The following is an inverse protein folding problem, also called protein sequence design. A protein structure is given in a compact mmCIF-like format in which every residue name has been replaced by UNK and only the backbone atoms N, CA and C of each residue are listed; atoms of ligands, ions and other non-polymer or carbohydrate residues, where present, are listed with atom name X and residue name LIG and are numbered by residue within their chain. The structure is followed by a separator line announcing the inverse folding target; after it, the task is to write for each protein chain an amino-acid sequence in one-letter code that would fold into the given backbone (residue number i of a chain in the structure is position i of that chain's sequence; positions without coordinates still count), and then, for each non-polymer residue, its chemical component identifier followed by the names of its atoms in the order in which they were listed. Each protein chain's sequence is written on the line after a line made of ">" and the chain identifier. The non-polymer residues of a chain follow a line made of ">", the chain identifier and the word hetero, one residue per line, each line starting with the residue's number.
data_IF_073585852364
#
_entry.id   IF_073585852364
#
_cell.length_a   1.000
_cell.length_b   1.000
_cell.length_c   1.000
_cell.angle_alpha   90.00
_cell.angle_beta   90.00
_cell.angle_gamma   90.00
#
_symmetry.space_group_name_H-M   'P 1'
#
loop_
_entity.id
_entity.type
_entity.pdbx_description
1 polymer ?
#
# COMPACT_ATOMS: atom_id res chain seq x y z
N UNK A 1 5.05 2.17 26.99
CA UNK A 1 5.88 1.51 27.31
C UNK A 1 5.68 0.59 26.66
N UNK A 2 7.51 0.65 26.30
CA UNK A 2 8.49 0.51 25.73
C UNK A 2 8.75 -1.22 26.39
N UNK A 3 8.20 -2.11 26.43
CA UNK A 3 8.15 -3.62 26.29
C UNK A 3 8.52 -4.25 25.80
N UNK A 4 9.63 -4.96 25.33
CA UNK A 4 10.38 -6.01 24.40
C UNK A 4 9.26 -6.93 24.43
N UNK A 5 8.35 -7.79 22.97
CA UNK A 5 7.13 -8.05 23.37
C UNK A 5 8.22 -9.58 22.12
N UNK A 6 7.68 -10.72 22.89
CA UNK A 6 8.55 -11.87 22.55
C UNK A 6 7.25 -12.38 22.23
N UNK A 7 6.56 -12.97 21.25
CA UNK A 7 5.34 -13.56 21.08
C UNK A 7 5.01 -14.85 20.36
N UNK A 8 4.47 -15.59 20.88
CA UNK A 8 4.32 -17.28 20.09
C UNK A 8 3.03 -17.44 20.03
N UNK A 9 2.51 -17.63 18.64
CA UNK A 9 1.12 -18.04 18.28
C UNK A 9 1.31 -19.45 17.82
N UNK A 10 0.35 -20.50 18.15
CA UNK A 10 0.35 -21.87 17.98
C UNK A 10 -1.27 -22.05 17.85
N UNK A 11 -1.56 -22.94 16.42
CA UNK A 11 -2.83 -23.29 16.26
C UNK A 11 -2.70 -24.46 15.48
N UNK A 12 -3.52 -25.81 15.46
CA UNK A 12 -3.67 -26.73 14.40
C UNK A 12 -4.73 -26.53 13.33
N UNK A 13 -4.35 -26.97 12.38
CA UNK A 13 -5.22 -26.75 10.78
C UNK A 13 -4.71 -27.93 10.28
N UNK A 14 -6.18 -28.52 9.50
CA UNK A 14 -6.41 -29.26 8.50
C UNK A 14 -6.84 -28.80 7.31
N UNK A 15 -5.97 -29.76 6.26
CA UNK A 15 -6.48 -29.83 4.63
C UNK A 15 -7.00 -31.04 4.19
N UNK A 16 -8.58 -30.65 4.36
CA UNK A 16 -9.05 -31.91 3.87
C UNK A 16 -9.14 -32.33 2.53
N UNK A 17 -8.59 -33.58 2.36
CA UNK A 17 -8.67 -34.54 0.72
C UNK A 17 -7.24 -33.41 0.31
N UNK A 18 -5.98 -33.43 0.45
CA UNK A 18 -4.29 -32.56 0.52
C UNK A 18 -4.22 -33.71 -0.71
N UNK A 19 -3.58 -33.39 -1.44
CA UNK A 19 -2.79 -34.26 -2.59
C UNK A 19 -1.01 -32.68 -2.62
N UNK A 20 -0.53 -33.33 -1.97
CA UNK A 20 0.84 -32.92 -2.53
C UNK A 20 1.62 -32.68 -3.46
N UNK A 21 1.11 -33.64 -4.25
CA UNK A 21 1.59 -33.83 -6.02
C UNK A 21 0.91 -32.63 -6.49
N UNK A 22 -0.80 -32.11 -6.48
CA UNK A 22 -1.48 -31.71 -7.65
C UNK A 22 -1.79 -29.94 -7.10
N UNK A 23 -1.70 -30.66 -5.32
CA UNK A 23 -2.08 -29.38 -4.50
C UNK A 23 -1.28 -28.41 -4.18
N UNK A 24 -1.34 -26.86 -4.46
CA UNK A 24 -0.19 -26.39 -3.23
C UNK A 24 -1.03 -25.20 -2.03
N UNK A 25 -0.51 -25.11 -1.28
CA UNK A 25 -0.52 -24.25 0.35
C UNK A 25 -0.08 -23.50 0.78
N UNK A 26 -0.50 -22.23 0.37
CA UNK A 26 0.23 -20.90 1.13
C UNK A 26 -0.19 -20.17 2.27
N UNK A 27 0.32 -20.05 2.96
CA UNK A 27 -0.32 -19.11 4.28
C UNK A 27 -0.07 -17.85 4.24
N UNK A 28 -0.53 -16.64 4.02
CA UNK A 28 -0.62 -14.87 3.91
C UNK A 28 -1.19 -14.71 5.22
N UNK A 29 -0.26 -13.29 5.53
CA UNK A 29 -0.09 -12.81 6.90
C UNK A 29 -0.52 -11.60 5.89
N UNK A 30 -1.38 -10.99 6.26
CA UNK A 30 -1.99 -9.15 6.26
C UNK A 30 -0.73 -8.50 7.36
N UNK A 31 -0.14 -9.09 7.96
CA UNK A 31 0.46 -8.16 9.02
C UNK A 31 0.60 -8.76 10.22
N UNK A 32 2.34 -8.90 10.78
CA UNK A 32 3.06 -9.79 11.82
C UNK A 32 3.99 -8.90 12.74
N UNK A 33 3.48 -8.23 13.47
CA UNK A 33 4.42 -7.23 14.42
C UNK A 33 5.35 -7.86 15.29
N UNK A 34 6.25 -7.95 15.23
CA UNK A 34 7.51 -7.58 13.79
C UNK A 34 8.84 -8.97 14.07
N UNK A 35 9.73 -9.26 13.03
CA UNK A 35 10.74 -10.09 12.98
C UNK A 35 10.26 -11.24 12.97
N UNK A 36 9.05 -11.71 12.27
CA UNK A 36 7.98 -13.00 12.08
C UNK A 36 8.46 -14.08 11.63
N UNK A 37 9.09 -14.94 12.27
CA UNK A 37 9.23 -16.63 11.36
C UNK A 37 7.61 -17.66 11.84
N UNK A 38 7.55 -18.02 11.10
CA UNK A 38 6.69 -18.84 10.56
C UNK A 38 7.29 -20.36 10.58
N UNK A 39 6.44 -20.93 11.76
CA UNK A 39 7.29 -22.65 11.53
C UNK A 39 5.90 -23.47 11.33
N UNK A 40 5.60 -24.86 10.65
CA UNK A 40 4.92 -25.37 10.18
C UNK A 40 5.39 -26.71 10.47
N UNK A 41 4.72 -27.74 11.36
CA UNK A 41 5.22 -29.14 11.77
C UNK A 41 6.50 -29.32 12.42
N UNK A 42 7.09 -28.16 13.10
CA UNK A 42 8.01 -27.63 13.61
C UNK A 42 9.75 -27.42 12.94
N UNK A 43 9.35 -27.42 11.54
CA UNK A 43 10.22 -26.78 10.55
C UNK A 43 9.91 -25.22 10.21
N UNK A 44 10.78 -24.58 10.44
CA UNK A 44 11.09 -22.90 10.01
C UNK A 44 10.55 -22.97 8.61
N UNK A 45 9.24 -22.55 8.05
CA UNK A 45 8.84 -22.36 6.33
C UNK A 45 9.07 -21.20 5.88
N UNK A 46 9.26 -19.65 6.64
CA UNK A 46 9.92 -18.88 5.92
C UNK A 46 9.91 -17.42 7.48
N UNK A 47 11.03 -16.45 7.07
CA UNK A 47 10.95 -15.14 7.66
C UNK A 47 10.68 -13.93 7.07
N UNK A 48 9.72 -13.07 7.91
CA UNK A 48 9.39 -12.10 7.27
C UNK A 48 9.97 -10.64 8.48
N UNK A 49 10.36 -9.82 8.13
CA UNK A 49 11.11 -8.84 9.16
C UNK A 49 9.80 -7.48 9.94
N UNK A 50 9.22 -7.17 8.47
CA UNK A 50 8.70 -5.72 8.83
C UNK A 50 7.31 -5.98 9.02
N UNK A 51 6.83 -5.88 9.76
CA UNK A 51 5.82 -5.82 10.64
C UNK A 51 4.53 -5.49 9.92
N UNK A 52 4.63 -4.32 9.21
CA UNK A 52 3.64 -3.15 8.50
C UNK A 52 3.24 -4.17 7.46
N UNK A 53 4.01 -5.25 6.68
CA UNK A 53 4.20 -5.61 5.46
C UNK A 53 3.21 -6.89 5.32
N UNK A 54 2.06 -7.29 4.41
CA UNK A 54 1.87 -8.63 3.87
C UNK A 54 2.72 -9.35 2.98
N UNK A 55 2.85 -10.67 3.91
CA UNK A 55 3.30 -11.77 3.45
C UNK A 55 3.14 -12.81 3.17
N UNK A 56 3.66 -13.72 2.07
CA UNK A 56 3.30 -15.18 2.06
C UNK A 56 4.49 -16.48 1.80
N UNK A 57 3.70 -17.22 2.22
CA UNK A 57 4.72 -18.44 2.35
C UNK A 57 4.19 -20.02 1.60
N UNK A 58 4.44 -20.42 0.69
CA UNK A 58 4.23 -21.79 0.34
C UNK A 58 4.64 -22.71 1.07
N UNK A 59 4.04 -23.77 2.14
CA UNK A 59 3.84 -23.96 3.05
C UNK A 59 3.73 -26.02 2.48
N UNK A 60 3.13 -26.10 1.53
CA UNK A 60 3.38 -27.18 0.91
C UNK A 60 3.83 -28.39 1.12
N UNK A 61 5.64 -28.12 1.35
CA UNK A 61 6.40 -29.53 1.53
C UNK A 61 6.66 -29.50 2.85
N UNK A 62 5.95 -28.88 3.88
CA UNK A 62 5.81 -28.37 5.19
C UNK A 62 4.70 -29.52 6.12
N UNK A 63 4.00 -29.71 5.35
CA UNK A 63 2.60 -30.34 5.38
C UNK A 63 2.94 -32.36 5.68
N UNK A 64 1.72 -32.51 6.61
CA UNK A 64 1.71 -33.92 6.65
C UNK A 64 0.58 -34.67 5.22
N UNK A 65 0.96 -35.93 4.62
CA UNK A 65 0.50 -36.19 3.69
C UNK A 65 -0.17 -36.42 3.64
N UNK A 66 -1.08 -36.55 4.69
CA UNK A 66 -2.78 -36.69 4.66
C UNK A 66 -3.40 -35.50 4.44
N UNK A 67 -3.17 -34.34 5.13
CA UNK A 67 -3.01 -32.79 4.82
C UNK A 67 -3.90 -33.02 6.41
N UNK A 68 -3.36 -33.30 7.19
CA UNK A 68 -4.41 -33.40 8.81
C UNK A 68 -3.14 -32.92 10.05
N UNK A 69 -3.90 -32.73 11.23
CA UNK A 69 -3.09 -32.51 12.16
C UNK A 69 -1.82 -31.65 12.23
N UNK A 70 -2.02 -30.91 11.08
CA UNK A 70 -0.41 -29.51 10.62
C UNK A 70 -0.48 -28.66 12.36
N UNK A 71 0.38 -28.34 12.71
CA UNK A 71 0.69 -27.26 13.24
C UNK A 71 1.34 -26.09 12.95
N UNK A 72 0.77 -25.12 12.56
CA UNK A 72 1.22 -23.44 12.68
C UNK A 72 1.97 -23.15 13.81
N UNK A 73 3.19 -22.27 13.64
CA UNK A 73 3.90 -21.81 15.08
C UNK A 73 4.49 -20.38 14.87
N UNK A 74 3.87 -19.45 14.71
CA UNK A 74 4.09 -18.18 14.36
C UNK A 74 5.36 -17.10 15.95
N UNK A 75 6.80 -17.14 15.71
CA UNK A 75 7.44 -16.58 16.53
C UNK A 75 7.52 -14.74 16.10
N UNK A 76 7.18 -13.83 16.82
CA UNK A 76 7.09 -12.41 16.51
C UNK A 76 8.51 -11.68 17.69
N UNK A 77 9.52 -10.93 17.37
CA UNK A 77 10.19 -9.94 18.10
C UNK A 77 9.83 -8.71 18.27
N UNK A 78 9.14 -7.96 18.55
CA UNK A 78 8.59 -6.79 18.83
C UNK A 78 9.37 -6.08 19.52
N UNK A 79 11.19 -5.32 19.52
CA UNK A 79 11.94 -4.97 19.96
C UNK A 79 11.60 -3.39 20.08
N UNK A 80 11.83 -2.84 21.45
CA UNK A 80 11.51 -1.45 22.47
C UNK A 80 12.13 -0.78 20.93
N UNK A 81 11.60 0.50 21.15
CA UNK A 81 12.68 1.73 20.11
C UNK A 81 12.90 1.06 18.84
N UNK A 82 11.94 0.17 18.12
CA UNK A 82 11.55 0.24 17.03
C UNK A 82 10.79 1.04 15.67
N UNK A 83 9.74 1.97 16.65
CA UNK A 83 9.43 3.05 15.93
C UNK A 83 8.98 4.43 16.29
N UNK A 84 9.16 5.15 16.34
CA UNK A 84 8.47 6.70 16.82
C UNK A 84 7.23 6.97 16.85
N UNK A 85 6.10 5.57 17.06
CA UNK A 85 4.97 5.76 17.79
C UNK A 85 4.39 4.61 17.69
N UNK A 86 3.39 4.63 18.69
CA UNK A 86 2.52 3.19 18.76
C UNK A 86 3.00 1.97 17.98
N UNK A 87 3.81 1.06 17.63
CA UNK A 87 3.30 -0.12 16.41
C UNK A 87 2.41 -1.32 16.99
N UNK A 88 2.28 -0.91 17.67
CA UNK A 88 1.39 -2.23 18.32
C UNK A 88 2.25 -3.84 18.53
N UNK A 89 1.69 -4.53 18.13
CA UNK A 89 2.63 -6.35 18.84
C UNK A 89 1.55 -7.33 18.33
N UNK A 90 2.35 -8.48 18.36
CA UNK A 90 1.07 -9.45 17.61
C UNK A 90 0.99 -9.89 16.24
N UNK A 91 -0.10 -10.72 16.29
CA UNK A 91 -0.89 -11.38 15.06
C UNK A 91 -1.95 -9.96 14.78
N UNK A 92 -1.72 -9.02 14.62
CA UNK A 92 -2.61 -7.87 14.87
C UNK A 92 -3.58 -7.86 13.12
N UNK A 93 -3.23 -8.28 12.05
CA UNK A 93 -3.88 -8.20 11.22
C UNK A 93 -4.46 -10.09 10.69
N UNK A 94 -4.92 -10.46 9.97
CA UNK A 94 -6.01 -11.35 9.39
C UNK A 94 -4.58 -12.40 8.94
N UNK A 95 -4.54 -13.77 9.00
CA UNK A 95 -3.85 -14.49 8.61
C UNK A 95 -4.78 -15.92 7.58
N UNK A 96 -4.13 -15.84 6.78
CA UNK A 96 -4.96 -16.68 5.35
C UNK A 96 -4.58 -18.23 5.22
N UNK A 97 -5.67 -19.31 5.17
CA UNK A 97 -5.11 -20.26 4.50
C UNK A 97 -4.94 -20.48 3.24
N UNK A 98 -4.88 -20.41 2.28
CA UNK A 98 -5.07 -20.29 0.58
C UNK A 98 -4.58 -21.90 0.23
N UNK A 99 -5.58 -22.69 -0.57
CA UNK A 99 -5.27 -24.11 -1.13
C UNK A 99 -5.79 -23.83 -2.34
N UNK A 100 -4.94 -24.42 -3.36
CA UNK A 100 -4.82 -23.87 -4.79
C UNK A 100 -4.65 -25.39 -5.30
N UNK A 101 -4.56 -25.36 -6.97
CA UNK A 101 -4.34 -26.46 -7.88
C UNK A 101 -3.00 -26.13 -7.96
N UNK A 102 -1.93 -27.16 -8.39
CA UNK A 102 -0.15 -26.63 -8.91
C UNK A 102 -0.30 -25.62 -9.87
N UNK A 103 -1.05 -25.92 -10.78
CA UNK A 103 -0.79 -24.38 -11.76
C UNK A 103 -2.17 -24.14 -11.37
N UNK A 104 -1.75 -22.39 -10.60
CA UNK A 104 -2.36 -21.27 -10.17
C UNK A 104 -2.13 -20.01 -10.73
N UNK A 105 -3.41 -18.92 -10.17
CA UNK A 105 -2.84 -17.85 -9.68
C UNK A 105 -1.79 -17.36 -8.58
N UNK A 106 -0.71 -16.69 -8.53
CA UNK A 106 -0.27 -16.53 -7.27
C UNK A 106 -0.73 -15.50 -6.55
N UNK A 107 -0.88 -15.25 -5.28
CA UNK A 107 -0.64 -14.23 -4.43
C UNK A 107 -0.74 -12.87 -5.25
N UNK A 108 -1.49 -12.29 -5.74
CA UNK A 108 -1.17 -10.92 -5.98
C UNK A 108 -0.87 -10.80 -7.45
N UNK A 109 -1.40 -11.64 -8.12
CA UNK A 109 -0.36 -12.40 -9.57
C UNK A 109 -1.07 -11.88 -10.87
N UNK A 110 -2.20 -10.97 -10.67
CA UNK A 110 -3.19 -10.32 -11.64
C UNK A 110 -2.71 -8.61 -10.77
N UNK A 111 -2.26 -8.29 -12.60
CA UNK A 111 -2.57 -6.93 -12.59
C UNK A 111 -3.19 -6.29 -13.68
N UNK A 112 -3.91 -5.09 -13.30
CA UNK A 112 -5.21 -4.36 -13.90
C UNK A 112 -4.81 -3.09 -14.09
N UNK A 113 -4.68 -2.65 -15.32
CA UNK A 113 -4.35 -1.50 -16.48
C UNK A 113 -5.62 -0.80 -17.09
N UNK A 114 -5.98 0.26 -16.88
CA UNK A 114 -6.81 0.94 -17.63
C UNK A 114 -5.73 2.33 -18.75
N UNK A 115 -5.23 1.59 -19.62
CA UNK A 115 -4.63 2.74 -20.49
C UNK A 115 -4.95 3.33 -21.12
N UNK A 116 -6.50 3.42 -20.98
CA UNK A 116 -7.46 4.37 -21.96
C UNK A 116 -8.27 4.83 -21.65
N UNK A 117 -8.85 6.14 -21.16
CA UNK A 117 -10.05 6.00 -20.39
C UNK A 117 -10.78 7.44 -21.00
N UNK A 118 -12.13 6.96 -21.79
CA UNK A 118 -12.58 8.37 -21.92
C UNK A 118 -14.22 7.97 -21.28
N UNK A 119 -15.10 9.36 -21.24
CA UNK A 119 -16.27 8.74 -21.07
C UNK A 119 -17.26 7.58 -21.61
N UNK A 120 -16.95 7.49 -22.78
CA UNK A 120 -18.12 6.81 -23.92
C UNK A 120 -17.03 5.47 -23.83
N UNK A 121 -15.56 5.13 -23.43
CA UNK A 121 -15.06 3.70 -24.32
C UNK A 121 -13.38 3.68 -22.86
N UNK A 122 -13.36 2.55 -22.35
CA UNK A 122 -12.41 2.38 -21.72
C UNK A 122 -11.76 1.30 -21.93
N UNK A 123 -10.23 1.09 -22.06
CA UNK A 123 -9.37 -0.27 -22.41
C UNK A 123 -8.77 -0.31 -20.49
N UNK A 124 -8.74 -1.50 -21.09
CA UNK A 124 -8.60 -2.68 -19.70
C UNK A 124 -7.71 -4.00 -20.17
N UNK A 125 -6.34 -3.70 -19.50
CA UNK A 125 -5.54 -4.38 -19.74
C UNK A 125 -5.22 -5.32 -18.81
N UNK A 126 -5.43 -6.75 -18.46
CA UNK A 126 -5.05 -7.62 -17.45
C UNK A 126 -3.55 -8.25 -17.36
N UNK A 127 -2.89 -8.25 -17.26
CA UNK A 127 -2.01 -9.46 -16.88
C UNK A 127 -1.82 -10.25 -15.53
N UNK A 128 -1.92 -11.54 -16.41
CA UNK A 128 -1.94 -12.56 -15.11
C UNK A 128 -1.16 -13.63 -14.50
N UNK A 129 -0.32 -13.65 -14.13
CA UNK A 129 1.20 -14.81 -13.27
C UNK A 129 0.81 -15.61 -13.42
N UNK A 130 1.02 -16.97 -13.79
CA UNK A 130 1.09 -17.95 -13.63
C UNK A 130 1.98 -19.04 -13.03
N UNK A 131 2.11 -19.73 -11.74
CA UNK A 131 3.06 -21.33 -11.32
C UNK A 131 2.53 -22.27 -11.93
N UNK A 132 4.05 -22.67 -12.70
CA UNK A 132 4.04 -23.99 -12.83
C UNK A 132 3.24 -24.10 -14.62
N UNK A 133 3.25 -23.08 -14.80
CA UNK A 133 2.69 -22.91 -16.32
C UNK A 133 3.27 -22.83 -17.58
N UNK A 134 4.31 -22.59 -17.47
CA UNK A 134 5.42 -22.30 -18.41
C UNK A 134 5.46 -23.57 -19.52
N UNK A 135 5.80 -22.97 -20.84
CA UNK A 135 5.47 -24.12 -21.56
C UNK A 135 3.75 -24.44 -21.94
N UNK A 136 3.03 -24.67 -21.24
CA UNK A 136 1.80 -25.45 -21.17
C UNK A 136 0.82 -23.87 -22.40
N UNK A 137 -0.31 -24.55 -22.87
CA UNK A 137 -1.21 -23.90 -23.23
C UNK A 137 -2.54 -23.81 -22.31
N UNK A 138 -2.28 -22.58 -22.33
CA UNK A 138 -3.49 -21.83 -21.34
C UNK A 138 -4.53 -21.29 -22.23
N UNK A 139 -5.73 -21.79 -21.73
CA UNK A 139 -6.80 -20.89 -22.22
C UNK A 139 -7.65 -20.18 -20.77
N UNK A 140 -7.94 -18.83 -21.21
CA UNK A 140 -7.98 -17.94 -19.96
C UNK A 140 -9.45 -17.34 -20.69
N UNK A 141 -10.55 -17.33 -19.85
CA UNK A 141 -11.68 -16.81 -19.67
C UNK A 141 -11.92 -15.66 -18.71
N UNK A 142 -12.65 -14.30 -19.14
CA UNK A 142 -12.67 -13.32 -17.82
C UNK A 142 -13.57 -12.40 -18.79
N UNK A 143 -14.77 -12.29 -17.49
CA UNK A 143 -15.61 -11.24 -17.83
C UNK A 143 -15.41 -10.08 -16.53
N UNK A 144 -15.76 -9.21 -17.16
CA UNK A 144 -15.56 -7.55 -16.10
C UNK A 144 -17.34 -7.46 -15.64
N UNK A 145 -17.60 -7.55 -14.45
CA UNK A 145 -19.04 -7.52 -13.93
C UNK A 145 -18.69 -5.90 -13.31
N UNK A 146 -19.61 -5.35 -13.63
CA UNK A 146 -19.94 -3.92 -12.79
C UNK A 146 -20.32 -4.00 -11.64
N UNK A 147 -21.09 -3.21 -10.67
CA UNK A 147 -21.33 -3.26 -9.67
C UNK A 147 -22.89 -3.76 -9.06
N UNK A 148 -23.48 -4.08 -10.51
CA UNK A 148 -24.94 -4.74 -10.29
C UNK A 148 -24.46 -6.08 -10.43
N UNK A 149 -23.32 -6.69 -11.27
CA UNK A 149 -23.07 -7.89 -11.04
C UNK A 149 -23.51 -8.48 -12.65
N UNK A 150 -23.90 -7.43 -13.99
CA UNK A 150 -23.99 -7.37 -15.29
C UNK A 150 -22.44 -7.32 -15.89
N UNK A 151 -22.42 -8.17 -16.49
CA UNK A 151 -21.21 -8.62 -17.50
C UNK A 151 -21.06 -7.40 -18.45
N UNK A 152 -20.15 -6.90 -18.35
CA UNK A 152 -19.75 -5.50 -19.47
C UNK A 152 -18.82 -5.50 -20.43
N UNK A 153 -18.09 -6.40 -20.18
CA UNK A 153 -17.02 -6.94 -21.13
C UNK A 153 -16.70 -8.17 -21.03
N UNK A 154 -16.20 -9.15 -21.65
CA UNK A 154 -15.49 -10.54 -21.92
C UNK A 154 -14.82 -10.86 -22.67
N UNK A 155 -13.93 -11.53 -22.48
CA UNK A 155 -12.28 -12.17 -22.98
C UNK A 155 -12.00 -13.84 -23.33
N UNK A 156 -12.21 -14.47 -24.03
CA UNK A 156 -11.29 -15.98 -24.02
C UNK A 156 -10.43 -15.78 -25.22
N UNK A 157 -9.18 -16.06 -24.75
CA UNK A 157 -8.25 -16.62 -25.90
C UNK A 157 -7.23 -17.23 -25.29
N UNK A 158 -6.66 -18.21 -25.79
CA UNK A 158 -5.60 -18.75 -25.67
C UNK A 158 -4.10 -18.82 -26.26
N UNK A 159 -2.90 -18.88 -25.30
CA UNK A 159 -1.56 -18.69 -25.48
C UNK A 159 -0.81 -19.72 -24.82
N UNK A 160 0.31 -20.07 -25.73
CA UNK A 160 0.99 -21.10 -24.96
C UNK A 160 2.08 -19.63 -24.17
N UNK A 161 2.40 -20.12 -22.74
CA UNK A 161 3.07 -19.18 -22.00
C UNK A 161 4.67 -19.16 -22.07
N UNK A 162 5.55 -18.60 -22.17
CA UNK A 162 6.53 -17.97 -22.15
C UNK A 162 7.56 -17.84 -20.60
N UNK A 163 8.49 -18.78 -20.26
CA UNK A 163 9.01 -18.98 -18.99
C UNK A 163 8.92 -16.73 -18.17
N UNK A 164 8.39 -17.26 -17.38
CA UNK A 164 8.37 -15.32 -16.96
C UNK A 164 7.55 -14.59 -16.87
N UNK A 165 7.08 -15.37 -17.98
CA UNK A 165 5.72 -13.87 -18.70
C UNK A 165 4.27 -14.07 -18.07
N UNK A 166 3.89 -12.80 -18.02
CA UNK A 166 1.99 -12.95 -17.50
C UNK A 166 1.30 -13.38 -18.71
N UNK A 167 0.28 -13.91 -18.49
CA UNK A 167 -0.97 -14.24 -19.60
C UNK A 167 -1.85 -12.92 -19.68
N UNK A 168 -1.38 -12.14 -21.22
CA UNK A 168 -2.59 -10.90 -21.32
C UNK A 168 -3.90 -10.57 -22.02
N UNK A 169 -4.61 -9.93 -21.58
CA UNK A 169 -5.70 -10.27 -22.23
C UNK A 169 -5.92 -8.50 -22.16
N UNK A 170 -6.55 -7.75 -23.47
CA UNK A 170 -7.06 -6.93 -23.36
C UNK A 170 -8.45 -6.68 -23.81
N UNK A 171 -9.68 -5.87 -22.67
CA UNK A 171 -10.84 -5.85 -22.87
C UNK A 171 -11.58 -4.13 -23.27
N UNK A 172 -12.28 -4.16 -23.86
CA UNK A 172 -12.96 -2.97 -23.60
C UNK A 172 -14.09 -3.19 -23.03
N UNK A 173 -14.57 -1.64 -22.23
CA UNK A 173 -15.59 -1.32 -21.34
C UNK A 173 -16.45 0.01 -22.07
N UNK A 174 -17.47 -0.29 -22.76
CA UNK A 174 -18.18 0.77 -23.15
C UNK A 174 -18.84 1.70 -22.67
N UNK A 175 -19.20 2.70 -22.43
CA UNK A 175 -19.73 3.83 -21.63
C UNK A 175 -19.12 3.33 -20.05
N UNK A 176 -17.97 3.40 -19.94
CA UNK A 176 -17.52 3.20 -18.36
C UNK A 176 -17.97 3.61 -17.12
N UNK A 177 -18.45 3.42 -16.08
CA UNK A 177 -18.76 4.00 -14.81
C UNK A 177 -17.38 4.48 -14.26
N UNK A 178 -16.53 5.59 -14.58
CA UNK A 178 -15.43 6.03 -13.61
C UNK A 178 -15.60 5.90 -12.20
N UNK A 179 -14.28 5.65 -11.97
CA UNK A 179 -14.01 5.66 -10.18
C UNK A 179 -13.48 7.19 -10.02
N UNK A 180 -13.92 7.65 -8.99
CA UNK A 180 -13.78 8.75 -8.41
C UNK A 180 -14.09 9.33 -7.04
N UNK A 181 -13.43 10.00 -6.13
CA UNK A 181 -14.09 10.33 -4.87
C UNK A 181 -15.69 10.80 -4.45
N UNK A 182 -15.90 11.13 -5.59
CA UNK A 182 -17.77 11.46 -5.68
C UNK A 182 -18.48 9.96 -6.29
N UNK A 183 -17.99 9.61 -7.08
CA UNK A 183 -18.34 8.22 -7.75
C UNK A 183 -17.44 6.93 -7.52
N UNK A 184 -17.12 6.40 -6.52
CA UNK A 184 -16.52 5.03 -5.83
C UNK A 184 -16.68 3.93 -6.71
N UNK A 185 -17.31 4.03 -8.20
CA UNK A 185 -17.51 3.18 -8.99
C UNK A 185 -16.05 1.71 -9.05
N UNK A 186 -16.71 0.67 -8.71
CA UNK A 186 -16.47 -0.46 -8.98
C UNK A 186 -16.71 -1.61 -9.48
N UNK A 187 -15.48 -1.82 -10.43
CA UNK A 187 -15.67 -2.98 -10.77
C UNK A 187 -14.87 -4.55 -10.83
N UNK A 188 -15.66 -6.31 -10.59
CA UNK A 188 -14.83 -7.15 -10.66
C UNK A 188 -14.33 -7.74 -12.18
N UNK A 189 -13.36 -8.20 -12.07
CA UNK A 189 -12.60 -9.19 -13.01
C UNK A 189 -12.61 -10.60 -12.88
N UNK A 190 -13.83 -11.38 -13.08
CA UNK A 190 -14.16 -12.94 -12.80
C UNK A 190 -12.87 -13.29 -13.52
N UNK A 191 -12.36 -14.17 -13.46
CA UNK A 191 -11.39 -15.08 -14.32
C UNK A 191 -10.67 -16.39 -13.81
N UNK A 192 -11.68 -17.89 -14.95
CA UNK A 192 -11.03 -19.01 -15.52
C UNK A 192 -9.57 -19.04 -15.64
N UNK A 193 -9.24 -19.87 -15.18
CA UNK A 193 -7.82 -20.14 -16.03
C UNK A 193 -8.11 -22.02 -16.10
N UNK A 194 -7.56 -22.33 -17.70
CA UNK A 194 -7.62 -23.94 -17.88
C UNK A 194 -6.56 -24.05 -18.87
N UNK A 195 -6.04 -25.39 -18.14
CA UNK A 195 -4.82 -26.14 -18.62
C UNK A 195 -5.38 -27.41 -19.31
N UNK A 196 -4.86 -27.60 -20.47
CA UNK A 196 -5.15 -28.95 -21.28
C UNK A 196 -6.43 -29.38 -21.15
N UNK A 197 -7.27 -28.23 -21.15
CA UNK A 197 -9.01 -27.92 -21.39
C UNK A 197 -9.50 -28.59 -19.45
N UNK A 198 -8.29 -28.95 -18.73
CA UNK A 198 -9.35 -28.45 -17.16
C UNK A 198 -8.91 -27.53 -16.74
N UNK A 199 -10.63 -27.20 -15.48
CA UNK A 199 -10.37 -26.05 -15.03
C UNK A 199 -9.08 -26.37 -14.03
N UNK A 200 -8.14 -25.23 -13.77
CA UNK A 200 -7.14 -25.12 -12.79
C UNK A 200 -7.08 -23.93 -11.85
N UNK A 201 -7.74 -22.79 -12.11
CA UNK A 201 -8.14 -21.68 -11.16
C UNK A 201 -9.10 -21.31 -11.71
N UNK A 202 -9.76 -20.44 -10.62
CA UNK A 202 -11.14 -19.49 -10.77
C UNK A 202 -10.79 -18.31 -9.67
N UNK A 203 -10.95 -17.21 -10.00
CA UNK A 203 -10.85 -15.72 -9.12
C UNK A 203 -11.08 -14.47 -9.34
N UNK A 204 -11.34 -13.84 -8.48
CA UNK A 204 -11.75 -12.11 -8.59
C UNK A 204 -10.98 -11.62 -8.25
N UNK A 205 -10.92 -10.23 -9.18
CA UNK A 205 -10.28 -8.92 -9.06
C UNK A 205 -10.31 -7.81 -8.92
N UNK A 206 -11.69 -7.63 -8.13
CA UNK A 206 -11.61 -5.93 -7.83
C UNK A 206 -10.58 -4.83 -8.09
N UNK A 207 -11.49 -3.86 -9.40
CA UNK A 207 -10.49 -2.79 -9.56
C UNK A 207 -11.60 -1.38 -10.22
N UNK A 208 -11.47 -0.20 -9.72
CA UNK A 208 -11.87 0.40 -10.40
C UNK A 208 -11.35 1.30 -12.24
N UNK A 209 -11.63 1.68 -13.19
CA UNK A 209 -11.60 2.28 -14.26
C UNK A 209 -11.45 3.80 -14.09
N UNK A 210 -10.51 4.53 -14.27
CA UNK A 210 -10.19 6.01 -14.17
C UNK A 210 -8.69 5.96 -14.47
N UNK A 211 -8.23 7.30 -14.64
CA UNK A 211 -6.62 8.18 -15.44
C UNK A 211 -6.65 8.70 -14.09
N UNK A 212 -5.06 8.82 -13.87
CA UNK A 212 -4.50 9.69 -13.36
C UNK A 212 -3.03 10.06 -13.84
N UNK A 213 -3.20 11.22 -13.87
CA UNK A 213 -1.83 12.28 -14.22
C UNK A 213 -1.46 13.10 -13.59
N UNK A 214 -0.01 13.49 -13.56
CA UNK A 214 0.72 14.40 -12.94
C UNK A 214 1.03 15.59 -14.38
N UNK A 215 0.58 16.82 -14.22
CA UNK A 215 0.29 17.41 -15.38
C UNK A 215 1.70 18.58 -14.50
N UNK A 216 2.73 19.24 -15.02
CA UNK A 216 3.84 20.66 -14.67
C UNK A 216 2.79 21.53 -15.03
N UNK A 217 2.81 22.49 -13.87
CA UNK A 217 2.13 23.55 -13.80
C UNK A 217 0.94 23.56 -13.22
N UNK A 218 0.46 22.55 -13.48
CA UNK A 218 -1.38 22.15 -13.27
C UNK A 218 -1.43 21.22 -12.17
N UNK A 219 -0.51 20.41 -11.75
CA UNK A 219 -0.79 19.69 -10.82
C UNK A 219 -1.12 18.04 -10.81
N UNK A 220 -2.30 17.55 -9.73
CA UNK A 220 -2.52 16.43 -9.89
C UNK A 220 -4.24 16.44 -11.08
N UNK A 221 -4.22 15.03 -11.81
CA UNK A 221 -5.23 15.37 -12.43
C UNK A 221 -6.34 13.54 -12.59
N UNK A 222 -7.59 13.73 -12.29
CA UNK A 222 -8.50 12.65 -11.92
C UNK A 222 -9.14 12.51 -13.29
N UNK A 223 -9.19 11.94 -14.16
CA UNK A 223 -10.16 11.74 -15.13
C UNK A 223 -10.34 12.51 -15.95
N UNK A 224 -8.93 13.69 -16.61
CA UNK A 224 -8.97 14.73 -17.24
C UNK A 224 -9.43 15.93 -16.50
N UNK A 225 -9.44 15.88 -14.74
CA UNK A 225 -9.73 17.03 -14.30
C UNK A 225 -9.20 17.49 -12.86
N UNK A 226 -8.10 18.93 -13.32
CA UNK A 226 -7.09 19.15 -12.13
C UNK A 226 -8.21 19.24 -10.55
N UNK A 227 -7.62 18.55 -9.71
CA UNK A 227 -7.99 18.26 -8.34
C UNK A 227 -6.68 18.36 -7.48
N UNK A 228 -7.22 19.32 -6.42
CA UNK A 228 -5.92 19.23 -4.88
C UNK A 228 -6.85 18.27 -4.25
N UNK A 229 -5.78 17.72 -3.43
CA UNK A 229 -6.15 17.18 -2.36
C UNK A 229 -6.47 17.16 -0.81
N UNK A 230 -7.61 17.08 -0.18
CA UNK A 230 -8.34 17.68 0.81
C UNK A 230 -7.91 16.32 2.07
N UNK A 231 -6.80 16.27 2.55
CA UNK A 231 -6.51 15.19 3.40
C UNK A 231 -5.93 15.13 4.49
N UNK A 232 -5.48 13.93 4.82
CA UNK A 232 -5.01 13.70 6.35
C UNK A 232 -3.86 12.82 6.63
N UNK A 233 -3.20 12.74 7.20
CA UNK A 233 -2.49 11.36 7.50
C UNK A 233 -2.33 10.61 8.62
N UNK A 234 -2.62 9.47 8.09
CA UNK A 234 -3.88 8.51 9.02
C UNK A 234 -2.37 7.50 9.76
N UNK A 235 -2.15 7.23 10.95
CA UNK A 235 -1.63 5.94 11.84
C UNK A 235 -2.56 5.52 11.68
N UNK A 236 -1.90 4.29 12.09
CA UNK A 236 -2.50 2.49 11.87
C UNK A 236 -3.69 2.07 12.82
N UNK A 237 -3.67 2.70 14.04
CA UNK A 237 -3.80 2.62 15.25
C UNK A 237 -5.63 3.02 15.35
N UNK A 238 -6.27 2.80 16.19
CA UNK A 238 -7.86 2.56 16.30
C UNK A 238 -8.08 3.51 17.12
N UNK A 239 -7.15 3.73 17.99
CA UNK A 239 -7.63 5.04 19.14
C UNK A 239 -7.34 3.35 20.38
N UNK A 240 -8.53 3.30 21.16
CA UNK A 240 -8.92 2.34 22.36
C UNK A 240 -9.03 0.79 22.04
N UNK A 241 -8.93 0.37 20.47
CA UNK A 241 -8.53 -0.27 20.25
C UNK A 241 -7.17 -0.88 19.66
N UNK A 242 -6.36 -0.29 19.71
CA UNK A 242 -4.90 -0.34 19.42
C UNK A 242 -5.11 -0.34 18.04
N UNK A 243 -4.39 -1.06 18.14
CA UNK A 243 -3.85 -1.64 16.30
C UNK A 243 -4.58 -2.90 15.52
N UNK A 244 -5.01 -3.51 16.10
CA UNK A 244 -6.30 -4.66 15.98
C UNK A 244 -7.21 -4.38 14.90
N UNK A 245 -7.17 -5.11 13.78
CA UNK A 245 -8.04 -4.77 12.57
C UNK A 245 -9.45 -4.85 13.65
N UNK A 246 -10.53 -3.60 13.39
CA UNK A 246 -11.59 -3.36 13.36
C UNK A 246 -12.49 -2.97 12.02
N UNK A 247 -13.19 -3.92 11.19
CA UNK A 247 -13.18 -3.08 9.82
C UNK A 247 -14.73 -2.06 10.12
N UNK A 248 -16.02 -2.51 11.23
CA UNK A 248 -16.84 -0.85 11.43
C UNK A 248 -16.39 -0.17 12.26
N UNK A 249 -14.92 0.02 12.50
CA UNK A 249 -14.24 1.19 13.36
C UNK A 249 -13.20 1.43 12.29
N UNK A 250 -12.98 1.38 11.00
CA UNK A 250 -12.23 1.81 10.45
C UNK A 250 -13.16 2.59 9.63
N UNK A 251 -14.47 2.08 9.53
CA UNK A 251 -15.41 2.58 8.57
C UNK A 251 -15.61 3.51 9.71
N UNK A 252 -16.15 3.91 10.38
CA UNK A 252 -16.47 4.84 11.27
C UNK A 252 -15.33 5.99 10.92
N UNK A 253 -14.21 5.61 11.23
CA UNK A 253 -13.33 6.46 11.30
C UNK A 253 -13.14 7.36 9.53
N UNK A 254 -13.34 6.61 8.25
CA UNK A 254 -13.70 6.88 7.53
C UNK A 254 -14.83 7.89 7.51
N UNK A 255 -15.49 7.64 8.24
CA UNK A 255 -16.95 8.50 7.29
C UNK A 255 -17.14 9.68 8.52
N UNK A 256 -16.37 9.87 9.25
CA UNK A 256 -15.77 11.16 10.35
C UNK A 256 -15.05 11.62 9.36
N UNK A 257 -14.48 11.20 8.32
CA UNK A 257 -13.04 11.95 7.53
C UNK A 257 -13.94 12.69 6.47
N UNK A 258 -14.60 11.70 5.68
CA UNK A 258 -15.21 12.24 4.75
C UNK A 258 -16.78 13.64 5.06
N UNK A 259 -17.25 13.35 6.58
CA UNK A 259 -17.80 14.51 7.15
C UNK A 259 -17.52 15.72 7.51
N UNK A 260 -15.97 15.57 7.56
CA UNK A 260 -15.46 16.70 7.66
C UNK A 260 -14.60 17.27 6.37
N UNK A 261 -15.08 16.94 5.06
CA UNK A 261 -14.67 17.24 4.14
C UNK A 261 -13.57 16.61 3.30
N UNK A 262 -12.97 15.34 4.26
CA UNK A 262 -11.47 15.22 3.58
C UNK A 262 -12.05 14.16 2.26
N UNK A 263 -11.22 13.88 1.24
CA UNK A 263 -11.40 12.98 0.35
C UNK A 263 -9.84 12.13 -0.66
N UNK A 264 -9.28 12.55 0.56
CA UNK A 264 -7.55 11.54 0.36
C UNK A 264 -7.18 11.51 1.84
N UNK A 265 -5.78 10.21 2.31
CA UNK A 265 -5.63 10.13 3.07
C UNK A 265 -4.01 9.52 2.34
N UNK A 266 -3.12 10.11 3.03
CA UNK A 266 -1.57 9.45 3.49
C UNK A 266 -1.37 8.26 4.39
N UNK A 267 -0.99 7.37 4.26
CA UNK A 267 -0.54 6.25 5.21
C UNK A 267 0.39 6.29 5.73
N UNK A 268 0.31 6.92 7.21
CA UNK A 268 1.68 7.60 7.62
C UNK A 268 2.04 6.74 8.58
N UNK A 269 3.07 6.30 9.07
CA UNK A 269 4.26 5.98 7.81
C UNK A 269 4.74 4.90 7.78
N UNK A 270 3.57 3.66 7.20
CA UNK A 270 3.56 2.28 6.78
C UNK A 270 2.66 2.02 6.14
N UNK A 271 2.72 0.70 5.45
CA UNK A 271 1.60 -0.35 4.56
C UNK A 271 0.46 -0.30 5.65
N UNK A 272 -0.64 -0.01 4.36
CA UNK A 272 -2.25 0.23 5.66
C UNK A 272 -2.35 -0.99 5.36
N UNK A 273 -3.63 -1.46 6.13
CA UNK A 273 -4.51 -2.67 6.48
C UNK A 273 -5.23 -3.04 5.12
N UNK A 274 -4.83 -4.13 4.76
CA UNK A 274 -5.62 -4.13 3.50
C UNK A 274 -7.18 -3.79 3.48
N UNK A 275 -8.15 -3.58 4.79
CA UNK A 275 -9.20 -3.57 4.81
C UNK A 275 -9.53 -1.95 4.91
N UNK A 276 -8.17 -1.39 5.25
CA UNK A 276 -9.05 0.28 5.14
C UNK A 276 -8.68 0.29 3.57
N UNK A 277 -7.43 0.03 2.78
CA UNK A 277 -7.32 0.37 1.22
C UNK A 277 -8.77 -0.24 0.67
N UNK A 278 -9.64 -1.15 1.16
CA UNK A 278 -10.62 -1.52 0.40
C UNK A 278 -11.81 -0.77 1.20
N UNK A 279 -12.23 -0.76 2.09
CA UNK A 279 -12.92 0.92 2.34
C UNK A 279 -12.40 1.91 1.42
N UNK A 280 -11.64 2.32 1.29
CA UNK A 280 -10.75 3.56 0.40
C UNK A 280 -11.64 3.64 -1.13
N UNK A 281 -11.76 2.33 -0.93
CA UNK A 281 -12.11 2.11 -2.80
C UNK A 281 -13.70 2.51 -2.38
N UNK A 282 -14.47 1.62 -1.64
CA UNK A 282 -15.70 1.98 -1.41
C UNK A 282 -16.08 3.30 -1.22
N UNK A 283 -15.60 3.45 -0.62
CA UNK A 283 -15.92 5.17 0.16
C UNK A 283 -15.03 6.56 -0.79
N UNK A 284 -14.66 6.12 -1.32
CA UNK A 284 -14.22 7.51 -2.20
C UNK A 284 -13.11 8.13 -1.74
N UNK A 285 -11.67 7.54 -1.33
CA UNK A 285 -10.81 8.13 -0.69
C UNK A 285 -9.78 8.46 -1.64
N UNK A 286 -8.84 8.92 -2.21
CA UNK A 286 -7.18 8.69 -2.71
C UNK A 286 -6.43 9.00 -1.96
N UNK A 287 -5.75 7.44 -2.32
CA UNK A 287 -4.62 7.03 -1.31
C UNK A 287 -3.24 7.08 -1.58
N UNK A 288 -2.17 8.32 -0.80
CA UNK A 288 -1.15 8.02 -1.21
C UNK A 288 -0.41 6.66 -0.09
N UNK A 289 -0.22 6.09 -0.18
CA UNK A 289 0.56 4.96 0.38
C UNK A 289 2.06 4.87 0.73
N UNK A 290 2.73 4.76 1.59
CA UNK A 290 3.90 4.79 2.52
C UNK A 290 4.41 3.83 2.92
N UNK A 291 5.39 3.29 2.77
CA UNK A 291 5.69 1.96 3.45
C UNK A 291 6.93 2.26 4.47
N UNK A 292 7.87 3.47 4.77
CA UNK A 292 9.02 3.52 5.60
C UNK A 292 8.88 5.10 5.95
N UNK A 293 9.20 4.79 7.17
CA UNK A 293 9.17 6.04 7.95
C UNK A 293 11.32 6.46 8.19
N UNK A 294 11.95 5.77 7.95
CA UNK A 294 13.29 5.42 7.79
C UNK A 294 13.90 4.41 7.05
N UNK A 295 15.47 5.03 5.93
CA UNK A 295 15.65 4.15 5.36
C UNK A 295 16.99 3.74 5.64
N UNK A 296 17.76 4.14 4.97
CA UNK A 296 19.16 3.20 5.71
C UNK A 296 20.24 3.72 7.03
N UNK A 297 19.54 5.16 7.13
CA UNK A 297 20.39 5.72 8.51
C UNK A 297 18.73 5.88 9.36
N UNK A 298 19.39 5.18 10.79
CA UNK A 298 18.70 5.22 11.72
C UNK A 298 17.59 6.65 12.12
N UNK A 299 16.10 6.44 12.29
CA UNK A 299 15.33 7.14 13.34
C UNK A 299 15.19 6.74 15.18
N UNK A 300 15.07 5.43 14.45
CA UNK A 300 15.01 4.95 15.97
C UNK A 300 15.93 3.45 16.56
N UNK A 301 16.66 3.52 17.09
CA UNK A 301 17.78 2.29 17.70
C UNK A 301 17.40 1.11 17.07
N UNK A 302 16.45 0.55 17.32
CA UNK A 302 15.44 -1.03 16.40
C UNK A 302 14.60 -1.20 15.62
N UNK A 303 14.68 0.34 14.62
CA UNK A 303 14.23 0.41 13.40
C UNK A 303 14.69 -0.18 12.10
N UNK A 304 14.03 0.26 10.99
CA UNK A 304 13.51 -0.57 9.47
C UNK A 304 15.41 -0.24 9.07
N UNK A 305 15.99 0.45 9.35
CA UNK A 305 17.25 0.47 9.14
C UNK A 305 18.52 -0.72 9.13
N UNK A 306 17.98 -1.44 9.85
CA UNK A 306 18.73 -2.67 9.98
C UNK A 306 17.97 -3.81 8.73
N UNK A 307 16.99 -3.67 8.07
CA UNK A 307 16.10 -4.60 7.35
C UNK A 307 16.62 -3.88 6.07
N UNK A 308 16.68 -3.02 5.91
CA UNK A 308 16.77 -2.12 4.23
C UNK A 308 17.33 -2.46 2.99
N UNK A 309 18.86 -2.33 4.12
CA UNK A 309 19.40 -3.11 2.68
C UNK A 309 19.04 -4.60 1.88
N UNK A 310 18.81 -5.37 3.09
CA UNK A 310 18.70 -6.41 2.32
C UNK A 310 16.66 -6.37 1.98
N UNK A 311 16.04 -5.77 2.66
CA UNK A 311 14.68 -6.01 2.50
C UNK A 311 13.77 -4.76 2.02
N UNK A 312 14.22 -4.11 1.46
CA UNK A 312 13.68 -2.77 1.22
C UNK A 312 12.73 -3.26 -0.22
N UNK A 313 13.84 -3.62 -0.75
CA UNK A 313 12.68 -4.13 -2.41
C UNK A 313 12.04 -5.49 -2.46
N UNK A 314 12.09 -6.47 -1.58
CA UNK A 314 11.22 -7.12 -0.85
C UNK A 314 9.55 -6.98 -0.13
N UNK A 315 9.93 -5.64 0.35
CA UNK A 315 8.69 -5.10 0.59
C UNK A 315 8.02 -4.39 0.29
N UNK A 316 8.61 -3.35 -0.61
CA UNK A 316 8.71 -2.40 -1.78
C UNK A 316 7.71 -3.08 -2.41
N UNK A 317 7.93 -4.00 -3.57
CA UNK A 317 7.30 -5.15 -4.38
C UNK A 317 6.36 -5.38 -4.08
N UNK A 318 6.21 -6.66 -2.90
CA UNK A 318 4.80 -6.83 -1.83
C UNK A 318 3.63 -5.65 -2.18
N UNK A 319 4.30 -4.64 -1.21
CA UNK A 319 3.11 -3.43 -1.19
C UNK A 319 2.62 -3.42 -2.37
N UNK A 320 3.44 -2.96 -3.64
CA UNK A 320 2.97 -2.70 -4.67
C UNK A 320 2.16 -3.93 -5.41
N UNK A 321 2.36 -4.92 -5.42
CA UNK A 321 1.62 -5.91 -6.32
C UNK A 321 0.13 -6.61 -5.16
N UNK A 322 0.29 -5.77 -3.69
CA UNK A 322 -0.93 -5.83 -3.03
C UNK A 322 -2.02 -5.24 -3.26
N UNK A 323 -1.48 -3.73 -3.88
CA UNK A 323 -2.33 -2.69 -3.88
C UNK A 323 -2.66 -2.30 -4.98
N UNK A 324 -1.86 -2.22 -6.18
CA UNK A 324 -1.87 -1.88 -6.92
C UNK A 324 -3.22 -1.84 -8.39
N UNK A 325 -3.82 -3.01 -7.79
CA UNK A 325 -5.17 -2.53 -8.57
C UNK A 325 -6.50 -2.19 -7.57
N UNK A 326 -6.43 -1.48 -6.32
CA UNK A 326 -6.66 -0.92 -5.83
C UNK A 326 -7.13 0.68 -6.48
N UNK A 327 -8.01 1.18 -6.82
CA UNK A 327 -8.03 2.65 -7.66
C UNK A 327 -8.27 3.51 -6.88
N UNK A 328 -8.27 3.56 -5.14
CA UNK A 328 -8.13 4.69 -4.35
C UNK A 328 -6.64 5.22 -4.53
N UNK A 329 -5.27 4.09 -4.45
CA UNK A 329 -3.96 4.35 -4.59
C UNK A 329 -3.80 5.14 -5.60
N UNK A 330 -3.79 6.09 -5.72
CA UNK A 330 -3.53 7.22 -6.88
C UNK A 330 -2.01 7.66 -6.75
N UNK A 331 -1.27 7.51 -5.36
CA UNK A 331 0.10 7.79 -5.67
C UNK A 331 1.05 6.94 -4.61
N UNK A 332 2.44 6.54 -5.03
CA UNK A 332 3.27 5.68 -4.13
C UNK A 332 4.18 7.07 -3.37
N UNK A 333 4.43 6.54 -2.14
CA UNK A 333 5.26 7.56 -1.40
C UNK A 333 6.30 6.49 -1.03
N UNK A 334 7.12 6.80 -1.09
CA UNK A 334 8.86 6.07 -0.80
C UNK A 334 9.42 6.41 0.31
N UNK A 335 8.89 6.99 1.22
CA UNK A 335 9.52 7.44 2.68
C UNK A 335 9.19 8.67 3.59
N UNK A 336 9.22 8.68 4.56
CA UNK A 336 8.97 9.90 5.29
C UNK A 336 10.17 10.99 6.09
N UNK A 337 10.49 11.62 6.06
CA UNK A 337 11.31 12.77 6.53
C UNK A 337 13.05 11.87 6.87
N UNK A 338 13.51 10.71 5.86
CA UNK A 338 14.24 10.69 6.14
C UNK A 338 15.54 11.38 6.60
N UNK A 339 16.19 10.18 6.88
CA UNK A 339 17.91 11.49 7.30
C UNK A 339 18.42 11.37 6.15
N UNK A 340 18.20 9.89 5.46
CA UNK A 340 18.91 9.84 4.32
C UNK A 340 18.78 11.04 3.03
N UNK A 341 17.82 12.25 2.79
CA UNK A 341 17.54 12.81 2.42
C UNK A 341 18.84 13.68 2.35
N UNK A 342 19.27 14.22 3.46
CA UNK A 342 20.45 15.20 3.47
C UNK A 342 22.04 14.00 3.34
N UNK A 343 22.11 13.47 3.10
CA UNK A 343 23.53 12.57 2.87
C UNK A 343 24.08 13.27 1.31
N UNK A 344 25.20 12.94 1.09
CA UNK A 344 25.41 13.28 -0.42
C UNK A 344 24.89 12.25 -1.47
N UNK A 345 24.14 10.99 -0.88
CA UNK A 345 24.22 9.71 -2.16
C UNK A 345 23.07 9.88 -2.20
N UNK A 346 22.45 10.36 -0.85
CA UNK A 346 20.74 10.36 -0.40
C UNK A 346 19.32 9.78 -1.83
N UNK A 347 19.98 10.68 -3.07
CA UNK A 347 19.01 10.52 -4.25
C UNK A 347 18.86 9.28 -4.82
N UNK A 348 20.51 8.63 -4.57
CA UNK A 348 20.72 7.30 -5.10
C UNK A 348 19.84 6.05 -4.44
N UNK A 349 19.30 6.32 -3.31
CA UNK A 349 18.21 5.83 -2.61
C UNK A 349 17.05 5.95 -3.05
N UNK A 350 16.61 7.41 -3.44
CA UNK A 350 15.55 7.51 -3.98
C UNK A 350 15.72 7.17 -5.47
N UNK A 351 15.85 7.19 -5.89
CA UNK A 351 16.16 6.46 -7.13
C UNK A 351 15.81 5.52 -7.46
N UNK A 352 16.69 4.44 -6.51
CA UNK A 352 16.47 2.80 -6.47
C UNK A 352 14.82 2.70 -6.18
N UNK A 353 14.55 3.10 -4.85
CA UNK A 353 12.90 2.67 -4.55
C UNK A 353 11.88 3.36 -5.66
N UNK A 354 12.18 4.87 -6.45
CA UNK A 354 11.62 5.17 -7.41
C UNK A 354 11.21 4.31 -8.65
N UNK A 355 12.68 3.84 -8.87
CA UNK A 355 12.81 2.84 -10.11
C UNK A 355 11.54 1.38 -9.34
N UNK A 356 11.69 0.99 -8.42
CA UNK A 356 11.26 -0.25 -8.19
C UNK A 356 9.68 0.17 -8.11
N UNK A 357 9.05 1.14 -7.64
CA UNK A 357 7.78 2.11 -8.23
C UNK A 357 7.21 1.45 -9.59
N UNK A 358 8.14 2.36 -10.59
CA UNK A 358 8.28 2.49 -11.79
C UNK A 358 8.39 0.97 -12.60
N UNK A 359 8.73 0.29 -12.05
CA UNK A 359 8.85 -1.09 -12.94
C UNK A 359 7.44 -1.94 -12.06
N UNK A 360 7.14 -2.01 -10.70
CA UNK A 360 6.07 -2.60 -10.63
C UNK A 360 4.76 -1.79 -10.98
N UNK A 361 5.07 -0.86 -10.53
CA UNK A 361 3.41 -0.31 -11.26
C UNK A 361 3.89 1.47 -11.78
N UNK A 362 3.73 0.78 -13.15
CA UNK A 362 4.23 2.84 -14.03
C UNK A 362 2.97 3.66 -14.21
N UNK A 363 1.89 3.15 -13.43
CA UNK A 363 0.61 4.18 -13.82
C UNK A 363 0.09 4.56 -12.89
N UNK A 364 1.18 5.16 -11.80
CA UNK A 364 1.29 5.97 -10.65
C UNK A 364 2.27 6.76 -10.40
N UNK A 365 2.62 8.11 -9.70
CA UNK A 365 3.27 8.78 -9.99
C UNK A 365 3.90 8.13 -8.28
N UNK A 366 5.46 9.06 -7.99
CA UNK A 366 5.65 8.71 -7.02
C UNK A 366 6.24 9.82 -6.43
N UNK A 367 6.31 9.62 -4.64
CA UNK A 367 6.68 11.34 -3.97
C UNK A 367 7.70 10.43 -2.74
N UNK A 368 7.77 11.38 -1.97
CA UNK A 368 8.51 11.25 -0.85
C UNK A 368 8.02 12.47 0.40
N UNK A 369 7.80 12.28 1.11
CA UNK A 369 7.50 13.30 2.29
C UNK A 369 9.11 14.24 2.65
N UNK A 370 9.75 15.34 2.57
CA UNK A 370 10.81 15.79 3.14
C UNK A 370 10.60 17.11 3.84
N UNK A 371 11.39 17.13 4.85
CA UNK A 371 11.13 18.29 5.82
C UNK A 371 12.21 19.06 5.90
N UNK A 372 13.55 18.88 5.32
CA UNK A 372 14.85 19.21 4.87
C UNK A 372 14.96 19.91 3.68
N UNK A 373 14.08 21.12 3.65
CA UNK A 373 14.14 21.82 2.24
C UNK A 373 15.08 22.53 1.63
N UNK A 374 16.07 23.02 2.48
CA UNK A 374 17.62 23.44 1.65
C UNK A 374 18.04 22.35 0.96
N UNK A 375 18.59 21.42 1.93
CA UNK A 375 19.54 20.51 0.95
C UNK A 375 18.45 19.44 0.39
N UNK A 376 17.55 19.21 0.07
CA UNK A 376 16.66 18.52 -0.70
C UNK A 376 16.79 19.43 -2.25
N UNK A 377 16.58 20.66 -2.41
CA UNK A 377 16.28 21.60 -3.80
C UNK A 377 17.95 21.60 -3.87
N UNK A 378 19.38 21.43 -3.12
CA UNK A 378 20.12 21.00 -3.83
C UNK A 378 20.72 20.04 -4.00
N UNK A 379 20.68 19.41 -3.09
CA UNK A 379 21.47 17.89 -3.90
C UNK A 379 20.85 17.02 -4.68
N UNK A 380 19.67 17.43 -5.59
CA UNK A 380 18.99 16.65 -6.21
C UNK A 380 18.18 15.46 -6.19
N UNK A 381 17.77 15.50 -4.63
CA UNK A 381 16.55 14.75 -4.04
C UNK A 381 15.51 14.82 -4.54
N UNK A 382 14.78 16.28 -4.37
CA UNK A 382 13.67 16.75 -4.24
C UNK A 382 13.31 16.59 -6.54
N UNK A 383 14.50 17.23 -6.82
CA UNK A 383 14.26 17.33 -8.06
C UNK A 383 14.30 15.84 -9.37
N UNK A 384 14.70 14.59 -8.69
CA UNK A 384 14.26 12.99 -8.88
C UNK A 384 12.71 12.53 -8.83
N UNK A 385 12.16 13.12 -7.69
CA UNK A 385 10.76 12.53 -7.74
C UNK A 385 9.92 12.75 -8.50
N UNK A 386 8.90 12.24 -9.21
CA UNK A 386 8.06 12.69 -9.93
C UNK A 386 6.94 13.25 -9.66
N UNK A 387 6.69 13.81 -8.00
CA UNK A 387 6.01 14.76 -7.39
C UNK A 387 6.62 15.07 -5.84
N UNK A 388 7.52 16.31 -5.76
CA UNK A 388 7.99 16.67 -4.42
C UNK A 388 7.24 16.89 -3.21
N UNK A 389 7.45 15.82 -2.92
CA UNK A 389 6.68 16.45 -1.42
C UNK A 389 6.89 16.98 0.34
N UNK A 390 6.69 17.93 0.06
CA UNK A 390 6.89 18.78 1.42
C UNK A 390 6.48 18.52 2.63
N UNK A 391 7.14 18.45 3.71
CA UNK A 391 5.94 18.09 4.84
C UNK A 391 6.85 19.34 5.49
N UNK A 392 5.38 20.04 6.02
CA UNK A 392 5.49 21.59 6.72
C UNK A 392 6.23 22.63 5.51
N UNK A 393 7.10 23.61 6.50
CA UNK A 393 7.84 24.54 5.73
C UNK A 393 6.41 25.50 4.08
N UNK A 394 5.20 25.52 4.54
CA UNK A 394 4.54 26.04 3.60
C UNK A 394 5.11 27.26 2.85
N UNK A 395 5.57 28.43 3.88
CA UNK A 395 6.49 29.58 3.63
C UNK A 395 7.31 29.25 2.55
N UNK A 396 7.61 27.92 2.27
CA UNK A 396 9.01 27.49 1.49
C UNK A 396 8.13 27.24 -0.07
N UNK A 397 7.33 27.20 -0.35
CA UNK A 397 6.51 26.11 -1.80
C UNK A 397 7.05 26.99 -2.84
N UNK A 398 6.64 28.43 -2.96
CA UNK A 398 6.48 28.91 -3.81
C UNK A 398 8.59 28.70 -4.43
N UNK A 399 9.47 28.82 -2.82
CA UNK A 399 10.63 28.93 -3.95
C UNK A 399 11.12 27.39 -4.44
N UNK A 400 10.66 26.32 -3.71
CA UNK A 400 10.58 24.66 -4.31
C UNK A 400 9.45 25.13 -5.51
N UNK A 401 8.76 25.51 -5.86
CA UNK A 401 8.05 25.25 -7.38
C UNK A 401 9.23 26.27 -7.93
N UNK A 402 10.16 27.48 -8.48
CA UNK A 402 10.61 27.92 -8.95
C UNK A 402 11.75 27.04 -9.42
N UNK A 403 12.40 26.20 -8.24
CA UNK A 403 13.65 25.92 -8.41
C UNK A 403 13.69 24.28 -8.79
N UNK A 404 12.12 23.87 -8.66
CA UNK A 404 12.05 22.05 -9.17
C UNK A 404 11.70 22.34 -11.01
N UNK A 405 12.27 21.51 -11.64
CA UNK A 405 11.88 21.14 -12.74
C UNK A 405 10.64 20.56 -13.15
N UNK A 406 9.86 19.67 -11.86
CA UNK A 406 8.56 19.33 -12.11
C UNK A 406 7.40 20.47 -12.31
N UNK A 407 7.81 22.24 -11.72
CA UNK A 407 6.99 22.66 -11.26
C UNK A 407 5.46 22.33 -10.47
N UNK A 408 5.76 21.93 -9.73
CA UNK A 408 4.98 21.44 -8.90
C UNK A 408 5.51 21.28 -7.39
N UNK A 409 4.60 21.41 -6.44
CA UNK A 409 4.75 20.78 -4.82
C UNK A 409 3.48 20.32 -4.58
N UNK A 410 3.70 19.27 -3.57
CA UNK A 410 3.11 18.55 -2.46
C UNK A 410 3.11 18.80 -1.57
N UNK A 411 2.07 19.32 -0.99
CA UNK A 411 1.75 19.25 0.93
C UNK A 411 2.31 17.94 1.42
N UNK A 412 3.01 16.99 1.71
CA UNK A 412 2.69 15.79 2.20
C UNK A 412 2.35 15.40 3.22
N UNK A 413 2.82 16.53 4.39
CA UNK A 413 2.11 17.24 5.85
C UNK A 413 2.13 18.80 5.80
N UNK A 414 0.91 19.35 5.93
CA UNK A 414 0.51 21.04 6.12
C UNK A 414 0.93 21.25 7.47
N UNK A 415 0.15 20.69 8.50
CA UNK A 415 0.15 21.02 9.97
C UNK A 415 0.39 19.67 10.71
N UNK A 416 0.56 19.94 11.93
CA UNK A 416 0.51 18.98 13.27
C UNK A 416 -0.26 19.21 14.29
N UNK A 417 -1.90 18.99 13.95
CA UNK A 417 -2.98 19.36 14.74
C UNK A 417 -2.70 18.41 15.58
N UNK A 418 -1.87 18.70 16.90
CA UNK A 418 -1.83 17.69 18.10
C UNK A 418 -2.99 17.43 19.84
N UNK A 419 -3.58 18.65 19.04
CA UNK A 419 -4.84 18.65 20.26
C UNK A 419 -5.76 18.23 19.92
N UNK A 420 -6.13 16.99 20.25
CA UNK A 420 -7.33 16.52 19.77
C UNK A 420 -8.59 16.67 20.62
N UNK A 421 -8.96 17.35 21.90
CA UNK A 421 -10.06 17.82 22.46
C UNK A 421 -9.45 19.24 22.88
N UNK A 422 -9.68 20.44 21.67
CA UNK A 422 -8.91 21.90 22.06
C UNK A 422 -8.98 22.21 23.50
N UNK A 423 -7.72 22.96 24.14
CA UNK A 423 -8.08 24.26 24.43
C UNK A 423 -8.62 25.21 23.68
N UNK A 424 -9.52 25.73 23.51
CA UNK A 424 -9.90 26.51 22.70
C UNK A 424 -9.73 28.21 23.55
N UNK A 425 -8.84 28.74 23.54
CA UNK A 425 -8.58 29.89 23.59
C UNK A 425 -7.75 30.45 22.80
N UNK A 426 -8.84 32.18 22.60
CA UNK A 426 -8.20 33.01 21.70
C UNK A 426 -7.88 34.08 22.26
N UNK A 427 -7.03 35.10 21.68
CA UNK A 427 -6.19 35.00 20.55
C UNK A 427 -5.23 33.62 20.78
N UNK A 428 -4.89 33.21 19.46
CA UNK A 428 -3.92 32.06 19.43
C UNK A 428 -2.54 32.87 19.93
N UNK A 429 -1.62 32.45 20.40
CA UNK A 429 -0.74 33.97 20.71
C UNK A 429 0.37 32.90 19.90
N UNK A 430 1.66 34.30 19.63
CA UNK A 430 2.45 33.61 18.96
C UNK A 430 3.85 32.69 19.73
N UNK A 431 4.59 32.41 19.35
CA UNK A 431 6.14 31.85 19.62
C UNK A 431 6.28 33.09 20.78
N UNK A 432 7.35 32.35 22.09
CA UNK A 432 7.19 33.28 22.76
C UNK A 432 6.52 34.02 23.51
N UNK A 433 5.21 33.86 23.04
CA UNK A 433 4.20 34.44 24.32
C UNK A 433 3.34 33.63 24.84
N UNK A 434 3.47 32.22 24.43
CA UNK A 434 2.74 30.89 24.86
C UNK A 434 3.45 30.14 26.18
N UNK A 435 2.95 30.25 26.97
CA UNK A 435 3.70 29.16 28.11
C UNK A 435 3.26 27.63 27.57
N UNK A 436 4.39 27.06 27.33
CA UNK A 436 4.55 25.43 27.21
C UNK A 436 2.93 24.50 27.81
N UNK A 437 2.78 24.91 28.85
CA UNK A 437 1.69 24.30 29.51
C UNK A 437 0.04 24.49 29.35
N UNK A 438 0.11 25.11 28.28
CA UNK A 438 -1.17 26.09 27.76
C UNK A 438 -1.83 24.77 26.67
N UNK A 439 -0.83 23.72 26.34
CA UNK A 439 -1.38 22.99 24.67
C UNK A 439 -1.94 23.23 23.67
N UNK A 440 -1.77 24.70 23.93
CA UNK A 440 -3.03 25.29 22.22
C UNK A 440 -3.06 24.83 21.40
N UNK A 441 -1.32 24.42 20.86
CA UNK A 441 -0.80 24.30 19.53
C UNK A 441 0.19 23.28 19.94
N UNK A 442 0.64 23.11 18.23
CA UNK A 442 1.90 21.73 18.27
C UNK A 442 2.93 22.76 18.47
N UNK A 443 4.04 22.12 18.69
CA UNK A 443 5.24 22.53 18.28
C UNK A 443 5.69 23.13 17.10
N UNK A 444 5.30 22.80 15.82
CA UNK A 444 5.32 23.32 14.65
C UNK A 444 4.68 24.27 14.22
N UNK A 445 3.37 24.30 14.77
CA UNK A 445 2.43 25.35 14.74
C UNK A 445 3.06 26.95 15.39
N UNK A 446 3.85 26.66 16.40
CA UNK A 446 4.68 27.51 17.08
C UNK A 446 6.16 28.12 16.63
N UNK A 447 6.40 27.36 15.14
CA UNK A 447 7.38 27.43 14.79
C UNK A 447 7.55 28.07 12.99
N UNK A 448 7.06 26.96 12.59
CA UNK A 448 7.02 26.71 10.60
C UNK A 448 5.46 26.71 10.31
N UNK A 449 4.61 26.44 11.37
CA UNK A 449 3.49 26.37 10.37
C UNK A 449 2.45 27.44 10.37
N UNK A 450 2.51 27.73 8.79
CA UNK A 450 1.45 29.01 9.18
C UNK A 450 -0.36 28.19 9.42
N UNK A 451 -0.64 29.01 10.31
CA UNK A 451 -2.00 28.72 10.22
C UNK A 451 -2.74 29.47 9.34
N UNK A 452 -2.43 29.89 8.50
CA UNK A 452 -3.17 30.63 7.62
C UNK A 452 -3.31 29.55 6.25
#
# INVERSE_FOLDING_TARGET
>A
SEMCIRDRYRTNFDIPQFDPVNKRVVLKFDGAMSEARVYVNGKEACFWPYGYNAFHCDVTEFLHQDGMDNTVAVRLENKAQSSRWYPGAGLYRNVHVIVTEKIHVPVWGTYITTPFVSDSLASVKLETSLKNADGKLVRMVTAILDAAGQVVAQKENQQKLNYGKPFVQNLEVINPALWSPEHPNLYRASTQVFVDGKLTDSFETRFGIREVRIIADRGFMLNGKIRKFQGVCNHHDLGPLGVAINVSALRYQLELLKDMGCDAIRTAHNMPAPELVALCDELGFMLMIEPFDEWDIAKCKNGYHRFFADWAEPDMVNMIHHFRNNPAVVMWSIGNEVPTQCSAEGYKVASFLQDICHREDPSRPVTCGMDQVSCVLENGFASLLDVPGLNYRAHRYEEAYAKLPQNLVLGSETASTVSSRGVYKFPVLKKGDMLYSDHQSSSYDMEYCSWS
#
